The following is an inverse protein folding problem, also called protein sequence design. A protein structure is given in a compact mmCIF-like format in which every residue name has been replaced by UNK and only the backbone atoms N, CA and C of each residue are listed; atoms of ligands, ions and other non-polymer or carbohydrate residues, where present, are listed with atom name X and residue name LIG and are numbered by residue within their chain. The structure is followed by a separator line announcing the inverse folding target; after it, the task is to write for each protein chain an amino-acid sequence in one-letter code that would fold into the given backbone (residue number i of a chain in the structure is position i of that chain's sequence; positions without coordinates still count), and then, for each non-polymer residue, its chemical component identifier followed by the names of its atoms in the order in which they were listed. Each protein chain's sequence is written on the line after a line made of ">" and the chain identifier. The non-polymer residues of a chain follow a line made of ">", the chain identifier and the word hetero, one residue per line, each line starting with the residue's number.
data_IF_861978608021
#
_entry.id   IF_861978608021
#
_cell.length_a   1.000
_cell.length_b   1.000
_cell.length_c   1.000
_cell.angle_alpha   90.00
_cell.angle_beta   90.00
_cell.angle_gamma   90.00
#
_symmetry.space_group_name_H-M   'P 1'
#
loop_
_entity.id
_entity.type
_entity.pdbx_description
1 polymer ?
#
# COMPACT_ATOMS: atom_id res chain seq x y z
N UNK A 1 16.79 -23.15 44.03
CA UNK A 1 15.57 -23.56 42.34
C UNK A 1 15.81 -22.17 42.16
N UNK A 2 16.81 -21.87 40.55
CA UNK A 2 16.89 -21.27 40.21
C UNK A 2 15.59 -20.66 39.31
N UNK A 3 14.57 -19.06 39.42
CA UNK A 3 14.55 -18.51 38.29
C UNK A 3 14.57 -18.85 36.78
N UNK A 4 14.62 -19.47 36.21
CA UNK A 4 15.05 -19.12 34.49
C UNK A 4 13.79 -18.81 33.92
N UNK A 5 13.10 -17.52 33.86
CA UNK A 5 12.76 -16.26 32.94
C UNK A 5 13.66 -15.62 32.80
N UNK A 6 14.40 -15.94 31.01
CA UNK A 6 14.86 -14.53 30.30
C UNK A 6 15.09 -15.78 29.28
N UNK A 7 14.19 -15.78 28.75
CA UNK A 7 14.57 -16.08 26.76
C UNK A 7 13.16 -15.72 26.95
N UNK A 8 12.05 -14.35 27.25
CA UNK A 8 11.48 -13.38 26.38
C UNK A 8 12.29 -13.60 24.98
N UNK A 9 12.24 -14.38 23.68
CA UNK A 9 12.08 -14.44 22.72
C UNK A 9 11.63 -12.96 21.82
N UNK A 10 12.74 -11.98 22.10
CA UNK A 10 12.15 -10.67 21.39
C UNK A 10 11.76 -11.61 19.81
N UNK A 11 10.50 -11.44 19.96
CA UNK A 11 9.36 -11.12 18.93
C UNK A 11 9.72 -9.60 18.60
N UNK A 12 11.01 -9.62 17.69
CA UNK A 12 11.32 -8.63 16.98
C UNK A 12 10.02 -8.36 16.25
N UNK A 13 8.86 -7.69 16.33
CA UNK A 13 7.82 -7.20 15.78
C UNK A 13 8.75 -6.31 14.41
N UNK A 14 9.21 -7.08 13.94
CA UNK A 14 10.08 -7.13 12.58
C UNK A 14 8.99 -6.09 11.56
N UNK A 15 9.94 -5.47 10.93
CA UNK A 15 9.24 -4.43 9.83
C UNK A 15 8.39 -5.63 8.83
N UNK A 16 6.46 -5.60 9.13
CA UNK A 16 6.01 -6.26 8.37
C UNK A 16 4.97 -5.43 7.65
N UNK A 17 4.67 -6.46 6.31
CA UNK A 17 4.01 -5.60 5.77
C UNK A 17 2.51 -5.54 5.98
N UNK A 18 1.75 -4.53 6.64
CA UNK A 18 0.56 -4.28 6.74
C UNK A 18 -0.71 -4.93 6.33
N UNK A 19 -0.11 -5.34 4.84
CA UNK A 19 -1.30 -5.42 3.93
C UNK A 19 -0.96 -7.48 4.20
N UNK A 20 0.56 -7.83 3.64
CA UNK A 20 0.09 -9.38 3.94
C UNK A 20 0.53 -10.07 4.80
N UNK A 21 0.60 -9.11 5.99
CA UNK A 21 1.86 -9.79 7.43
C UNK A 21 2.94 -10.56 7.12
N UNK A 22 3.95 -10.45 5.93
CA UNK A 22 5.25 -10.92 5.81
C UNK A 22 6.30 -9.63 5.96
N UNK A 23 7.49 -10.51 6.03
CA UNK A 23 8.36 -9.64 6.40
C UNK A 23 9.04 -9.81 4.79
N UNK A 24 10.35 -8.41 5.14
CA UNK A 24 11.01 -8.78 3.54
C UNK A 24 11.28 -10.13 2.84
N UNK A 25 11.32 -10.35 2.31
CA UNK A 25 11.66 -11.20 1.33
C UNK A 25 11.74 -10.92 0.19
N UNK A 26 12.83 -10.65 -0.33
CA UNK A 26 13.56 -10.37 -1.85
C UNK A 26 14.11 -8.89 -1.97
N UNK A 27 15.14 -8.42 -2.52
CA UNK A 27 15.70 -7.26 -2.77
C UNK A 27 15.03 -6.66 -4.26
N UNK A 28 13.86 -7.25 -4.63
CA UNK A 28 12.87 -6.51 -5.53
C UNK A 28 11.38 -6.51 -4.53
N UNK A 29 11.46 -6.53 -3.82
CA UNK A 29 10.19 -6.55 -2.70
C UNK A 29 10.33 -5.75 -1.58
N UNK A 30 10.91 -4.76 -1.53
CA UNK A 30 11.36 -4.23 -0.15
C UNK A 30 9.98 -3.56 0.70
N UNK A 31 10.09 -3.57 2.12
CA UNK A 31 8.94 -2.42 2.43
C UNK A 31 9.78 -0.95 2.30
N UNK A 32 8.36 -0.58 2.15
CA UNK A 32 8.28 1.11 2.29
C UNK A 32 7.55 1.48 3.20
N UNK A 33 7.26 3.00 3.22
CA UNK A 33 6.77 3.75 4.43
C UNK A 33 5.93 4.54 3.44
N UNK A 34 4.68 4.10 3.18
CA UNK A 34 3.66 4.58 2.24
C UNK A 34 3.08 6.17 2.77
N UNK A 35 3.33 6.18 4.32
CA UNK A 35 2.92 7.63 5.00
C UNK A 35 3.19 7.41 6.40
N UNK A 36 2.35 8.53 6.66
CA UNK A 36 2.90 8.99 8.12
C UNK A 36 2.30 7.88 9.59
N UNK A 37 2.07 6.52 9.16
CA UNK A 37 1.44 5.75 9.85
C UNK A 37 2.87 5.28 10.20
N UNK A 38 2.92 4.87 11.89
CA UNK A 38 3.97 4.32 12.88
C UNK A 38 3.30 2.91 13.35
N UNK A 39 4.42 2.37 13.93
CA UNK A 39 4.18 0.65 14.36
C UNK A 39 3.68 -0.08 13.17
N UNK A 40 2.89 -0.75 13.61
CA UNK A 40 2.36 -1.73 13.14
C UNK A 40 1.78 -1.73 11.60
N UNK A 41 1.21 -0.17 11.14
CA UNK A 41 0.97 0.06 10.49
C UNK A 41 1.70 0.58 9.31
N UNK A 42 2.97 1.17 9.99
CA UNK A 42 4.33 1.74 8.65
C UNK A 42 4.43 1.11 7.74
N UNK A 43 4.80 -0.06 7.68
CA UNK A 43 5.18 -0.94 6.55
C UNK A 43 4.38 -1.40 5.64
N UNK A 44 4.25 -1.28 4.37
CA UNK A 44 4.18 -2.30 3.13
C UNK A 44 4.92 -2.26 2.34
N UNK A 45 4.49 -3.87 1.25
CA UNK A 45 5.66 -3.68 0.50
C UNK A 45 5.56 -2.94 -0.76
N UNK A 46 6.47 -2.63 -1.81
CA UNK A 46 6.06 -2.30 -3.37
C UNK A 46 5.13 -2.58 -3.73
N UNK A 47 5.02 -4.04 -3.79
CA UNK A 47 4.16 -5.17 -4.63
C UNK A 47 3.07 -4.78 -3.85
N UNK A 48 3.12 -4.94 -2.58
CA UNK A 48 1.44 -4.80 -1.79
C UNK A 48 0.67 -3.49 -1.94
N UNK A 49 1.50 -2.31 -2.19
CA UNK A 49 1.02 -1.18 -2.41
C UNK A 49 0.95 -0.84 -3.86
N UNK A 50 1.37 -1.29 -4.48
CA UNK A 50 0.73 -1.21 -6.27
C UNK A 50 -0.65 -1.81 -6.31
N UNK A 51 -0.70 -2.71 -5.71
CA UNK A 51 -2.01 -3.83 -5.87
C UNK A 51 -3.13 -2.68 -4.90
N UNK A 52 -2.98 -2.57 -4.10
CA UNK A 52 -4.06 -1.30 -2.72
C UNK A 52 -4.31 -0.71 -3.99
N UNK A 53 -3.46 0.14 -4.58
CA UNK A 53 -3.63 1.47 -5.38
C UNK A 53 -4.63 1.08 -7.09
N UNK A 54 -4.14 -0.03 -7.07
CA UNK A 54 -4.68 -0.52 -8.11
C UNK A 54 -6.55 -0.86 -8.10
N UNK A 55 -6.96 -1.92 -6.71
CA UNK A 55 -7.70 -1.89 -6.36
C UNK A 55 -8.74 -0.78 -6.13
N UNK A 56 -8.24 0.41 -5.32
CA UNK A 56 -8.62 1.63 -4.81
C UNK A 56 -8.82 2.19 -6.29
N UNK A 57 -8.67 2.08 -7.52
CA UNK A 57 -8.91 3.30 -8.55
C UNK A 57 -9.50 1.98 -9.54
N UNK A 58 -9.50 0.80 -9.38
CA UNK A 58 -10.67 -0.07 -9.87
C UNK A 58 -11.91 0.01 -9.31
N UNK A 59 -12.44 0.32 -7.97
CA UNK A 59 -13.41 0.64 -7.24
C UNK A 59 -13.92 1.76 -7.92
N UNK A 60 -13.51 2.66 -8.96
CA UNK A 60 -14.00 4.08 -9.20
C UNK A 60 -13.58 5.27 -8.14
N UNK A 61 -12.72 5.15 -7.51
CA UNK A 61 -12.53 6.10 -5.92
C UNK A 61 -11.52 7.12 -6.75
N UNK A 62 -12.31 8.08 -6.43
CA UNK A 62 -11.30 9.42 -6.93
C UNK A 62 -9.37 9.82 -6.93
N UNK A 63 -8.84 10.34 -7.89
CA UNK A 63 -7.50 10.29 -7.41
C UNK A 63 -6.65 10.72 -6.20
N UNK A 64 -7.95 11.90 -5.85
CA UNK A 64 -7.18 12.29 -4.12
C UNK A 64 -7.41 10.88 -3.20
N UNK A 65 -8.92 10.19 -3.03
CA UNK A 65 -9.10 8.97 -2.29
C UNK A 65 -7.79 7.67 -2.20
N UNK A 66 -7.28 7.61 -3.85
CA UNK A 66 -6.45 6.77 -4.04
C UNK A 66 -4.97 7.45 -3.57
N UNK A 67 -4.53 8.91 -3.44
CA UNK A 67 -3.43 9.43 -3.49
C UNK A 67 -3.51 9.55 -1.98
N UNK A 68 -4.48 9.26 -0.99
CA UNK A 68 -4.57 9.36 0.56
C UNK A 68 -4.56 8.02 1.40
N UNK A 69 -4.14 8.19 2.34
CA UNK A 69 -3.97 7.49 3.31
C UNK A 69 -4.93 7.50 4.02
N UNK A 70 -6.21 5.97 4.22
CA UNK A 70 -7.04 6.02 4.47
C UNK A 70 -7.56 6.27 6.24
N UNK A 71 -6.21 5.68 6.65
CA UNK A 71 -5.89 5.72 8.56
C UNK A 71 -5.16 7.14 8.79
N UNK A 72 -4.59 7.45 8.54
CA UNK A 72 -3.46 8.82 9.27
C UNK A 72 -4.18 9.91 7.96
N UNK A 73 -5.03 9.96 7.17
CA UNK A 73 -5.26 10.79 6.24
C UNK A 73 -4.39 11.98 5.70
N UNK A 74 -3.22 11.74 5.78
CA UNK A 74 -1.73 12.17 4.90
C UNK A 74 -1.90 11.65 3.37
N UNK A 75 -1.16 12.17 2.59
CA UNK A 75 -0.66 11.87 1.50
C UNK A 75 0.48 10.70 1.18
N UNK A 76 -0.15 9.83 0.52
CA UNK A 76 0.83 8.94 -0.11
C UNK A 76 2.48 9.52 -0.22
N UNK A 77 3.06 8.67 0.22
CA UNK A 77 4.89 9.13 -0.58
C UNK A 77 5.57 8.06 -1.42
N UNK A 78 4.99 8.15 -2.78
CA UNK A 78 4.76 7.17 -3.68
C UNK A 78 6.12 7.37 -4.40
N UNK A 79 7.58 6.84 -4.17
CA UNK A 79 8.58 6.76 -5.11
C UNK A 79 8.68 5.21 -5.70
N UNK A 80 7.55 5.04 -6.77
CA UNK A 80 7.55 3.94 -7.62
C UNK A 80 8.33 4.10 -8.90
N UNK A 81 9.77 3.98 -9.21
CA UNK A 81 10.42 4.54 -10.35
C UNK A 81 9.39 4.24 -11.71
N UNK A 82 8.10 3.47 -11.91
CA UNK A 82 7.80 3.30 -12.96
C UNK A 82 6.13 3.04 -12.88
N UNK A 83 5.71 3.47 -11.54
CA UNK A 83 4.44 3.80 -11.70
C UNK A 83 3.23 4.77 -11.64
N UNK A 84 2.79 5.59 -12.58
CA UNK A 84 2.17 6.89 -12.90
C UNK A 84 0.60 6.44 -12.50
N UNK A 85 0.42 6.89 -11.92
CA UNK A 85 -1.13 6.78 -11.01
C UNK A 85 -1.53 7.80 -11.26
N UNK A 86 -1.56 8.83 -12.14
CA UNK A 86 -1.75 9.90 -12.88
C UNK A 86 -2.48 8.68 -14.23
N UNK A 87 -1.85 8.43 -14.90
CA UNK A 87 -1.84 7.55 -16.46
C UNK A 87 -3.48 6.21 -16.01
N UNK A 88 -2.85 5.54 -14.99
CA UNK A 88 -3.70 4.23 -14.75
C UNK A 88 -5.36 5.23 -14.15
N UNK A 89 -5.32 6.57 -13.54
CA UNK A 89 -7.14 6.62 -13.31
C UNK A 89 -7.41 7.41 -14.49
N UNK A 90 -6.31 7.71 -15.31
CA UNK A 90 -6.98 8.27 -16.95
C UNK A 90 -7.49 6.86 -17.43
N UNK A 91 -6.67 5.97 -17.63
CA UNK A 91 -7.17 4.84 -18.17
C UNK A 91 -8.83 4.16 -18.02
N UNK A 92 -9.43 4.44 -16.55
CA UNK A 92 -10.11 3.81 -15.84
C UNK A 92 -11.15 4.98 -15.58
N UNK A 93 -11.06 6.48 -16.00
CA UNK A 93 -11.94 7.29 -16.35
C UNK A 93 -12.29 7.07 -17.81
N UNK A 94 -11.35 6.65 -18.48
CA UNK A 94 -11.64 6.63 -20.09
C UNK A 94 -12.54 5.28 -20.08
N UNK A 95 -12.17 4.03 -19.75
CA UNK A 95 -13.40 3.22 -19.44
C UNK A 95 -14.58 3.37 -19.27
N UNK A 96 -14.70 3.80 -18.41
CA UNK A 96 -15.97 4.41 -17.91
C UNK A 96 -16.63 5.64 -18.87
N UNK A 97 -15.77 6.35 -19.22
CA UNK A 97 -16.30 7.18 -20.67
C UNK A 97 -16.51 6.54 -22.22
N UNK A 98 -16.31 5.59 -22.49
CA UNK A 98 -16.29 4.12 -22.97
C UNK A 98 -17.84 3.40 -23.43
N UNK A 99 -17.59 3.21 -21.80
CA UNK A 99 -19.13 2.94 -21.83
C UNK A 99 -20.41 3.69 -22.01
N UNK A 100 -20.78 5.23 -21.74
CA UNK A 100 -21.49 6.29 -21.95
C UNK A 100 -21.47 6.46 -23.46
N UNK A 101 -20.73 6.59 -24.16
CA UNK A 101 -20.51 7.00 -25.54
C UNK A 101 -21.46 6.12 -25.92
N UNK A 102 -21.36 4.44 -25.86
CA UNK A 102 -21.92 3.51 -26.94
C UNK A 102 -23.48 3.44 -26.50
N UNK A 103 -24.30 4.30 -25.77
CA UNK A 103 -25.55 4.34 -25.60
C UNK A 103 -25.93 5.62 -25.74
N UNK A 104 -25.56 6.48 -26.85
CA UNK A 104 -26.19 7.38 -27.69
C UNK A 104 -25.70 7.29 -29.33
#
# INVERSE_FOLDING_TARGET
>A
MGILLLEDSEEEDGDLCRICQMAAASSSNLLIEPCKCTGSLQYVHQECMKKWLQAKINSGSSLEAVTTCELCKEKLQLNLEDFDIHELHRAHANEQVSIFCLIW
#
